data_IF_445641961758
#
_entry.id   IF_445641961758
#
_cell.length_a   1.000
_cell.length_b   1.000
_cell.length_c   1.000
_cell.angle_alpha   90.00
_cell.angle_beta   90.00
_cell.angle_gamma   90.00
#
_symmetry.space_group_name_H-M   'P 1'
#
loop_
_entity.id
_entity.type
_entity.pdbx_description
1 polymer ?
#
# COMPACT_ATOMS: atom_id res chain seq x y z
N UNK A 1 -65.79 8.65 -62.94
CA UNK A 1 -64.01 8.23 -62.28
C UNK A 1 -63.98 9.66 -61.89
N UNK A 2 -63.92 9.96 -60.69
CA UNK A 2 -62.79 11.09 -59.54
C UNK A 2 -63.09 10.32 -58.66
N UNK A 3 -61.63 10.98 -58.22
CA UNK A 3 -60.89 10.32 -57.47
C UNK A 3 -60.96 10.83 -55.66
N UNK A 4 -61.20 9.69 -54.76
CA UNK A 4 -61.14 9.95 -53.52
C UNK A 4 -59.69 10.47 -53.46
N UNK A 5 -59.57 11.13 -52.35
CA UNK A 5 -57.70 12.03 -51.45
C UNK A 5 -58.17 12.10 -50.30
N UNK A 6 -57.62 11.08 -49.50
CA UNK A 6 -57.40 10.85 -48.10
C UNK A 6 -56.15 11.62 -47.88
N UNK A 7 -56.21 12.61 -46.96
CA UNK A 7 -54.19 13.09 -46.49
C UNK A 7 -55.20 13.30 -44.71
N UNK A 8 -53.76 12.29 -44.28
CA UNK A 8 -53.97 11.99 -42.99
C UNK A 8 -52.54 12.91 -42.15
N UNK A 9 -52.78 12.99 -41.00
CA UNK A 9 -52.04 14.01 -40.05
C UNK A 9 -50.94 14.72 -40.42
N UNK A 10 -51.12 16.18 -38.99
CA UNK A 10 -49.96 16.20 -38.16
C UNK A 10 -50.49 17.12 -37.17
N UNK A 11 -50.19 16.60 -36.07
CA UNK A 11 -50.36 17.14 -34.41
C UNK A 11 -48.98 17.26 -34.12
N UNK A 12 -48.42 18.23 -34.36
CA UNK A 12 -47.24 18.69 -33.79
C UNK A 12 -46.73 17.87 -32.41
N UNK A 13 -45.83 17.51 -32.95
CA UNK A 13 -44.25 17.51 -32.01
C UNK A 13 -43.86 18.66 -31.01
N UNK A 14 -44.51 18.75 -29.91
CA UNK A 14 -43.55 19.90 -28.71
C UNK A 14 -43.47 19.22 -27.49
N UNK A 15 -42.27 18.62 -27.65
CA UNK A 15 -41.95 18.03 -26.36
C UNK A 15 -40.15 18.36 -26.26
N UNK A 16 -39.60 19.04 -26.50
CA UNK A 16 -38.18 19.07 -26.80
C UNK A 16 -38.02 20.49 -26.37
N UNK A 17 -36.92 20.17 -25.13
CA UNK A 17 -35.75 21.44 -24.78
C UNK A 17 -35.71 21.98 -23.16
N UNK A 18 -36.50 20.96 -22.29
CA UNK A 18 -36.15 21.06 -20.78
C UNK A 18 -35.24 20.17 -19.98
N UNK A 19 -34.33 19.33 -20.70
CA UNK A 19 -33.11 18.15 -20.06
C UNK A 19 -31.52 18.48 -20.20
N UNK A 20 -31.27 19.75 -20.56
CA UNK A 20 -30.08 20.06 -20.51
C UNK A 20 -29.43 20.76 -19.04
N UNK A 21 -29.70 21.31 -18.18
CA UNK A 21 -29.74 22.21 -17.22
C UNK A 21 -29.16 21.26 -15.75
N UNK A 22 -28.93 20.09 -15.73
CA UNK A 22 -28.27 19.21 -15.09
C UNK A 22 -26.34 19.18 -15.64
N UNK A 23 -25.72 20.06 -16.14
CA UNK A 23 -24.16 20.13 -16.43
C UNK A 23 -23.85 19.66 -15.03
N UNK A 24 -23.49 18.76 -14.39
CA UNK A 24 -22.97 18.25 -13.24
C UNK A 24 -22.03 19.36 -13.28
N UNK A 25 -21.69 19.93 -11.93
CA UNK A 25 -20.18 20.97 -11.76
C UNK A 25 -19.31 19.65 -11.72
N UNK A 26 -18.72 19.69 -12.67
CA UNK A 26 -17.37 19.09 -12.85
C UNK A 26 -16.69 19.57 -11.45
N UNK A 27 -16.57 18.80 -10.56
CA UNK A 27 -15.90 18.80 -9.38
C UNK A 27 -14.45 18.99 -9.98
N UNK A 28 -13.74 20.15 -10.26
CA UNK A 28 -12.35 20.01 -9.92
C UNK A 28 -11.97 19.60 -8.49
N UNK A 29 -12.55 18.65 -8.22
CA UNK A 29 -11.80 17.77 -6.67
C UNK A 29 -10.45 17.61 -7.18
N UNK A 30 -9.60 19.25 -6.49
CA UNK A 30 -8.27 18.84 -5.82
C UNK A 30 -8.76 17.74 -5.38
N UNK A 31 -7.80 16.28 -5.79
CA UNK A 31 -7.77 14.98 -4.73
C UNK A 31 -7.19 15.20 -3.16
N UNK A 32 -8.45 15.34 -2.37
CA UNK A 32 -7.78 15.22 -1.09
C UNK A 32 -7.80 13.98 -0.44
N UNK A 33 -6.70 13.76 -0.54
CA UNK A 33 -7.07 12.03 0.12
C UNK A 33 -6.91 12.08 1.71
N UNK A 34 -6.74 10.82 2.25
CA UNK A 34 -7.47 11.11 3.88
C UNK A 34 -7.30 9.66 4.03
N UNK A 35 -7.19 8.92 5.51
CA UNK A 35 -7.27 7.79 5.82
C UNK A 35 -8.50 6.82 5.18
N UNK A 36 -9.61 7.62 4.58
CA UNK A 36 -10.46 6.66 4.20
C UNK A 36 -10.28 6.74 2.58
N UNK A 37 -9.50 7.00 1.96
CA UNK A 37 -8.98 6.53 0.91
C UNK A 37 -8.19 5.42 0.44
N UNK A 38 -7.61 4.84 1.76
CA UNK A 38 -7.09 3.46 2.08
C UNK A 38 -7.89 2.80 2.86
N UNK A 39 -9.11 1.96 2.14
CA UNK A 39 -9.66 0.95 2.78
C UNK A 39 -10.21 -0.17 2.05
N UNK A 40 -9.86 -1.47 2.81
CA UNK A 40 -9.95 -2.90 1.94
C UNK A 40 -8.49 -3.26 2.25
N UNK A 41 -8.63 -4.60 1.06
CA UNK A 41 -7.54 -5.21 1.32
C UNK A 41 -6.45 -4.95 0.04
N UNK A 42 -5.65 -5.01 0.17
CA UNK A 42 -4.36 -4.70 -0.88
C UNK A 42 -3.54 -6.01 -0.88
N UNK A 43 -2.95 -5.71 -2.10
CA UNK A 43 -1.79 -7.12 -2.70
C UNK A 43 -0.63 -6.04 -2.90
N UNK A 44 0.62 -6.50 -1.62
CA UNK A 44 1.47 -5.76 -1.74
C UNK A 44 3.03 -6.42 -2.45
N UNK A 45 3.67 -5.80 -3.65
CA UNK A 45 4.68 -6.62 -3.92
C UNK A 45 5.76 -5.78 -2.53
N UNK A 46 7.44 -6.47 -2.70
CA UNK A 46 8.14 -5.90 -1.94
C UNK A 46 9.79 -6.21 -2.81
N UNK A 47 10.54 -5.19 -2.36
CA UNK A 47 11.64 -5.25 -3.10
C UNK A 47 12.88 -4.97 -2.66
N UNK A 48 14.08 -4.73 -2.72
CA UNK A 48 14.81 -4.42 -2.27
C UNK A 48 15.92 -5.00 -1.36
N UNK A 49 16.61 -4.22 -0.54
CA UNK A 49 17.85 -4.98 -0.04
C UNK A 49 18.22 -4.07 1.31
N UNK A 50 18.67 -4.98 2.37
CA UNK A 50 19.12 -4.19 3.89
C UNK A 50 20.71 -4.10 3.27
N UNK A 51 21.53 -2.58 3.65
CA UNK A 51 22.69 -2.48 3.04
C UNK A 51 23.40 -2.48 4.21
N UNK A 52 23.21 -2.52 5.23
CA UNK A 52 24.15 -2.28 6.71
C UNK A 52 23.35 -1.92 7.89
N UNK A 53 24.19 -2.23 9.11
CA UNK A 53 23.61 -0.96 10.44
C UNK A 53 23.49 0.08 10.67
N UNK A 54 23.47 1.03 11.05
CA UNK A 54 22.82 1.90 11.76
C UNK A 54 23.38 2.22 13.34
N UNK A 55 24.34 3.09 13.35
CA UNK A 55 24.54 3.26 14.46
C UNK A 55 25.39 4.17 14.69
N UNK A 56 24.85 5.26 16.03
CA UNK A 56 25.42 7.07 15.92
C UNK A 56 24.91 7.72 14.78
N UNK A 57 23.61 7.68 14.37
CA UNK A 57 23.19 8.04 12.75
C UNK A 57 24.23 7.86 11.74
N UNK A 58 25.09 6.70 11.66
CA UNK A 58 25.88 6.64 10.49
C UNK A 58 25.21 5.01 9.83
N UNK A 59 25.72 5.09 8.67
CA UNK A 59 25.55 4.01 7.84
C UNK A 59 26.58 2.93 7.96
N UNK A 60 26.76 1.71 8.24
CA UNK A 60 27.84 1.03 8.09
C UNK A 60 27.02 0.00 7.82
N UNK A 61 28.40 -0.18 5.94
CA UNK A 61 27.46 -1.19 4.76
C UNK A 61 28.24 -2.80 5.47
N UNK A 62 27.22 -3.61 4.89
CA UNK A 62 27.44 -5.10 5.14
C UNK A 62 28.48 -5.26 4.09
N UNK A 63 29.21 -6.46 4.29
CA UNK A 63 30.03 -7.17 3.15
C UNK A 63 29.15 -7.28 1.43
N UNK A 64 28.11 -7.57 1.87
CA UNK A 64 27.17 -7.58 0.40
C UNK A 64 25.81 -7.29 1.21
N UNK A 65 25.02 -6.58 0.67
CA UNK A 65 23.17 -6.02 0.48
C UNK A 65 23.10 -7.96 0.72
N UNK A 66 22.14 -7.43 2.05
CA UNK A 66 21.00 -8.46 1.94
C UNK A 66 19.94 -8.35 0.91
N UNK A 67 19.71 -9.34 -0.32
CA UNK A 67 18.37 -8.79 -0.80
C UNK A 67 16.86 -9.44 -0.44
N UNK A 68 16.28 -8.18 -0.31
CA UNK A 68 14.65 -8.97 0.15
C UNK A 68 14.08 -8.70 -0.85
N UNK A 69 12.89 -9.78 -0.80
CA UNK A 69 11.83 -10.38 -1.98
C UNK A 69 10.79 -10.38 -1.24
N UNK A 70 9.54 -9.82 -1.13
CA UNK A 70 8.20 -10.40 -0.54
C UNK A 70 7.08 -9.73 -0.77
N UNK A 71 6.12 -10.71 -0.82
CA UNK A 71 4.14 -10.45 -0.98
C UNK A 71 3.74 -10.29 0.25
N UNK A 72 2.65 -9.43 0.26
CA UNK A 72 2.07 -9.47 1.55
C UNK A 72 0.47 -9.57 1.14
N UNK A 73 -0.46 -9.96 2.18
CA UNK A 73 -1.95 -9.12 2.14
C UNK A 73 -2.49 -7.99 3.06
N UNK A 74 -2.54 -6.84 2.74
CA UNK A 74 -2.75 -6.03 3.96
C UNK A 74 -4.00 -5.47 3.93
N UNK A 75 -5.09 -5.40 4.88
CA UNK A 75 -6.31 -4.91 4.92
C UNK A 75 -6.32 -3.44 5.59
N UNK A 76 -6.61 -2.25 5.39
CA UNK A 76 -7.01 -1.30 5.42
C UNK A 76 -8.41 -0.98 6.31
N UNK A 77 -8.25 -0.22 7.49
CA UNK A 77 -9.57 0.12 8.25
C UNK A 77 -10.11 1.48 7.40
N UNK A 78 -10.03 1.99 6.61
CA UNK A 78 -10.16 3.32 6.69
C UNK A 78 -10.38 4.79 7.62
N UNK A 79 -9.37 4.31 8.63
CA UNK A 79 -9.65 4.90 9.35
C UNK A 79 -8.30 5.18 10.63
N UNK A 80 -7.22 4.06 10.22
CA UNK A 80 -5.65 4.65 9.93
C UNK A 80 -4.99 3.58 10.91
N UNK A 81 -6.14 2.45 11.06
CA UNK A 81 -5.43 0.47 11.23
C UNK A 81 -5.02 -0.38 10.04
N UNK A 82 -4.68 -1.30 10.15
CA UNK A 82 -4.58 -2.29 9.54
C UNK A 82 -3.70 -3.49 9.62
N UNK A 83 -4.57 -4.68 9.29
CA UNK A 83 -3.73 -5.67 9.58
C UNK A 83 -2.91 -6.34 7.94
N UNK A 84 -2.33 -7.26 8.68
CA UNK A 84 -1.18 -7.87 7.45
C UNK A 84 -1.03 -9.33 7.82
N UNK A 85 -0.41 -10.15 6.53
CA UNK A 85 -0.11 -11.31 6.44
C UNK A 85 1.30 -11.20 5.34
N UNK A 86 1.95 -11.82 5.86
CA UNK A 86 3.18 -11.43 4.66
C UNK A 86 3.78 -13.20 4.01
N UNK A 87 4.76 -13.08 3.31
CA UNK A 87 5.94 -13.89 3.25
C UNK A 87 7.07 -13.19 2.86
N UNK A 88 8.50 -13.10 2.64
CA UNK A 88 9.38 -12.46 2.96
C UNK A 88 10.58 -13.25 2.73
N UNK A 89 10.97 -13.16 1.41
CA UNK A 89 13.10 -13.85 1.49
C UNK A 89 13.62 -12.82 2.08
N UNK A 90 14.81 -13.68 2.67
CA UNK A 90 16.38 -12.62 2.73
C UNK A 90 17.46 -13.00 2.28
N UNK A 91 18.05 -13.15 1.22
CA UNK A 91 19.17 -13.19 0.62
C UNK A 91 18.40 -15.07 0.44
N UNK A 92 17.34 -15.27 -1.01
CA UNK A 92 17.12 -16.56 -0.82
C UNK A 92 16.54 -17.95 0.58
N UNK A 93 16.41 -17.03 1.48
CA UNK A 93 16.42 -17.81 2.70
C UNK A 93 14.97 -17.05 3.55
N UNK A 94 14.03 -17.80 3.57
CA UNK A 94 12.76 -17.24 4.51
C UNK A 94 13.04 -16.38 5.58
N UNK A 95 12.45 -15.20 5.78
CA UNK A 95 12.56 -14.32 7.40
C UNK A 95 11.91 -15.67 8.06
N UNK A 96 13.09 -16.13 9.36
CA UNK A 96 12.47 -16.90 10.85
C UNK A 96 11.40 -16.53 11.63
N UNK A 97 10.67 -17.21 11.70
CA UNK A 97 9.61 -17.03 12.82
C UNK A 97 8.60 -17.89 12.46
N UNK A 98 7.02 -18.18 12.87
CA UNK A 98 6.41 -18.81 13.18
C UNK A 98 4.90 -18.57 11.68
N UNK A 99 4.83 -19.15 11.18
CA UNK A 99 4.14 -19.20 10.19
C UNK A 99 2.79 -20.25 10.30
N UNK A 100 1.70 -19.94 9.20
CA UNK A 100 0.77 -20.46 9.07
C UNK A 100 0.76 -21.48 8.53
N UNK A 101 -0.56 -22.61 7.84
CA UNK A 101 0.18 -23.95 6.96
C UNK A 101 0.76 -23.60 5.17
N UNK A 102 0.10 -22.67 4.80
CA UNK A 102 0.73 -21.98 3.87
C UNK A 102 2.03 -21.46 3.70
N UNK A 103 2.35 -21.16 5.28
CA UNK A 103 3.60 -20.60 5.27
C UNK A 103 4.26 -18.98 5.27
N UNK A 104 3.20 -18.64 5.48
CA UNK A 104 2.66 -17.12 5.35
C UNK A 104 2.92 -16.80 7.04
N UNK A 105 4.19 -15.80 7.49
CA UNK A 105 3.63 -15.11 8.59
C UNK A 105 2.59 -14.24 9.12
N UNK A 106 1.77 -14.70 10.11
CA UNK A 106 0.58 -13.92 10.91
C UNK A 106 0.44 -13.37 11.73
N UNK A 107 -0.52 -12.05 12.01
CA UNK A 107 -0.73 -11.42 13.24
C UNK A 107 0.45 -9.97 13.22
N UNK A 108 0.72 -9.60 11.79
CA UNK A 108 1.29 -8.46 11.87
C UNK A 108 -0.34 -7.42 11.76
N UNK A 109 0.69 -6.10 12.21
CA UNK A 109 -0.30 -4.92 12.89
C UNK A 109 -0.10 -3.59 12.72
N UNK A 110 -0.70 -2.95 12.50
CA UNK A 110 0.13 -1.20 12.29
C UNK A 110 -0.68 -0.27 12.35
N UNK A 111 -0.20 1.31 12.42
CA UNK A 111 -1.10 2.25 11.91
C UNK A 111 -0.32 2.66 10.33
N UNK A 112 -1.72 3.83 10.09
CA UNK A 112 -1.11 4.47 8.75
C UNK A 112 -1.81 5.86 9.23
N UNK A 113 -1.04 7.41 8.75
CA UNK A 113 -1.84 8.18 8.05
C UNK A 113 -1.37 8.55 6.69
N UNK A 114 -2.93 9.24 5.85
CA UNK A 114 -2.73 9.44 5.03
C UNK A 114 -3.14 11.49 4.81
N UNK A 115 -2.08 12.09 4.18
CA UNK A 115 -2.16 13.49 4.30
C UNK A 115 -3.33 13.85 2.72
N UNK A 116 -3.50 15.15 3.26
CA UNK A 116 -4.35 15.86 1.76
C UNK A 116 -4.05 15.82 0.66
N UNK A 117 -2.42 15.59 0.39
CA UNK A 117 -1.69 15.68 -0.70
C UNK A 117 -1.24 14.07 -1.08
N UNK A 118 -1.83 13.24 -0.61
CA UNK A 118 -1.58 11.71 -0.98
C UNK A 118 -0.31 11.19 -0.85
N UNK A 119 0.28 11.80 0.35
CA UNK A 119 1.49 11.88 1.13
C UNK A 119 0.85 11.22 2.37
N UNK A 120 1.92 10.24 3.06
CA UNK A 120 1.46 9.52 4.46
C UNK A 120 2.65 8.82 4.93
N UNK A 121 1.99 8.09 5.92
CA UNK A 121 3.30 7.16 6.75
C UNK A 121 2.61 6.05 7.30
N UNK A 122 3.41 4.95 6.96
CA UNK A 122 3.16 3.61 7.94
C UNK A 122 3.69 3.24 8.84
N UNK A 123 3.50 2.81 10.13
CA UNK A 123 4.34 1.84 10.84
C UNK A 123 3.92 0.70 10.73
N UNK A 124 4.36 -0.56 10.82
CA UNK A 124 4.41 -2.05 10.81
C UNK A 124 4.85 -2.22 12.11
N UNK A 125 4.14 -3.04 13.08
CA UNK A 125 4.82 -4.06 14.00
C UNK A 125 4.78 -5.42 13.50
N UNK A 126 5.44 -6.49 13.84
CA UNK A 126 5.24 -7.50 13.77
C UNK A 126 5.56 -8.31 14.84
N UNK A 127 5.15 -9.48 14.98
CA UNK A 127 4.84 -10.21 16.32
C UNK A 127 6.49 -10.72 16.56
N UNK A 128 5.99 -10.52 18.58
CA UNK A 128 6.84 -10.26 19.06
C UNK A 128 8.25 -9.03 18.97
N UNK A 129 7.89 -8.03 18.23
CA UNK A 129 8.86 -6.82 18.34
C UNK A 129 8.66 -6.32 19.47
N UNK A 130 9.80 -5.34 19.79
CA UNK A 130 11.41 -5.42 19.03
C UNK A 130 12.18 -7.15 19.27
N UNK A 131 11.97 -7.87 20.42
CA UNK A 131 12.65 -8.81 20.70
C UNK A 131 13.04 -9.74 20.21
N UNK A 132 11.83 -10.14 19.19
CA UNK A 132 11.80 -11.34 18.10
C UNK A 132 11.24 -10.80 16.84
N UNK A 133 10.41 -9.73 16.37
CA UNK A 133 10.21 -9.35 15.40
C UNK A 133 10.80 -7.86 15.02
N UNK A 134 10.64 -7.76 13.99
CA UNK A 134 10.83 -5.99 13.65
C UNK A 134 9.88 -4.91 13.63
N UNK A 135 10.34 -4.04 13.56
CA UNK A 135 8.95 -2.72 13.51
C UNK A 135 9.68 -1.59 12.33
N UNK A 136 8.77 -1.39 11.19
CA UNK A 136 9.14 -0.42 9.81
C UNK A 136 8.61 0.51 9.92
N UNK A 137 9.18 1.87 10.06
CA UNK A 137 8.42 2.71 9.48
C UNK A 137 8.41 3.40 7.68
N UNK A 138 7.46 3.46 6.97
CA UNK A 138 7.24 3.36 5.56
C UNK A 138 6.99 4.68 5.82
N UNK A 139 7.06 5.73 4.52
CA UNK A 139 6.80 7.05 3.60
C UNK A 139 5.95 6.09 2.49
N UNK A 140 4.62 6.54 2.36
CA UNK A 140 3.78 6.69 1.53
C UNK A 140 3.28 7.36 0.53
N UNK A 141 3.26 7.07 -0.50
CA UNK A 141 2.06 7.98 -1.68
C UNK A 141 1.71 6.81 -1.93
N UNK A 142 -0.15 7.13 -2.34
CA UNK A 142 -1.42 7.04 -2.13
C UNK A 142 -1.34 7.48 -3.67
N UNK A 143 -1.71 6.48 -4.73
CA UNK A 143 -2.62 7.27 -6.19
C UNK A 143 -3.35 6.08 -6.87
N UNK A 144 -4.25 6.80 -7.86
CA UNK A 144 -4.97 6.08 -8.79
C UNK A 144 -6.41 6.09 -7.58
N UNK A 145 -6.57 6.77 -6.86
CA UNK A 145 -7.72 7.21 -5.90
C UNK A 145 -7.69 6.28 -5.09
N UNK A 146 -6.61 5.58 -4.82
CA UNK A 146 -6.32 5.07 -3.17
C UNK A 146 -6.29 3.41 -4.10
N UNK A 147 -6.25 3.34 -4.96
CA UNK A 147 -6.19 1.87 -5.64
C UNK A 147 -4.75 1.34 -5.52
N UNK A 148 -3.74 2.22 -5.55
CA UNK A 148 -2.12 2.20 -5.72
C UNK A 148 -1.75 2.72 -4.25
N UNK A 149 -0.79 2.50 -3.80
CA UNK A 149 -0.13 2.44 -2.75
C UNK A 149 1.34 2.04 -2.98
N UNK A 150 2.43 3.34 -3.27
CA UNK A 150 3.77 3.11 -3.13
C UNK A 150 4.39 3.59 -1.65
N UNK A 151 5.63 2.65 -1.38
CA UNK A 151 6.49 3.21 0.13
C UNK A 151 7.72 2.70 -0.35
N UNK A 152 8.44 3.56 0.25
CA UNK A 152 9.87 3.41 0.66
C UNK A 152 10.17 2.77 2.01
N UNK A 153 10.47 1.68 2.49
CA UNK A 153 10.95 1.39 4.05
C UNK A 153 11.93 2.62 4.66
N UNK A 154 11.65 3.46 5.58
CA UNK A 154 12.34 4.58 6.10
C UNK A 154 13.02 4.89 6.81
N UNK A 155 12.69 3.68 7.90
CA UNK A 155 13.53 2.69 9.13
C UNK A 155 12.74 1.58 9.33
N UNK A 156 13.81 0.65 9.87
CA UNK A 156 13.89 -0.41 10.06
C UNK A 156 14.51 -1.49 11.58
N UNK A 157 13.95 -1.68 12.49
CA UNK A 157 14.17 -1.76 14.33
C UNK A 157 14.03 -3.29 14.07
N UNK A 158 15.19 -4.05 14.46
CA UNK A 158 14.98 -5.40 14.70
C UNK A 158 15.98 -5.70 16.00
N UNK A 159 15.33 -6.97 16.05
CA UNK A 159 15.89 -7.42 17.48
C UNK A 159 17.82 -7.52 16.94
N UNK A 160 18.66 -7.78 16.53
CA UNK A 160 19.54 -7.98 16.00
C UNK A 160 20.35 -8.31 14.65
N UNK A 161 21.41 -7.99 13.89
CA UNK A 161 22.14 -8.13 12.70
C UNK A 161 23.17 -8.55 12.35
N UNK A 162 23.39 -9.39 11.82
CA UNK A 162 25.11 -9.09 11.33
C UNK A 162 25.70 -8.22 11.33
N UNK A 163 27.49 -8.64 11.91
CA UNK A 163 28.14 -7.25 11.89
C UNK A 163 28.27 -6.49 10.11
N UNK A 164 28.78 -5.21 10.06
CA UNK A 164 28.76 -4.63 8.98
C UNK A 164 30.41 -5.53 8.66
N UNK A 165 30.64 -4.81 7.52
CA UNK A 165 31.85 -5.11 6.80
C UNK A 165 33.35 -4.98 7.42
N UNK A 166 33.12 -3.68 8.06
CA UNK A 166 34.10 -3.42 9.04
C UNK A 166 34.48 -3.65 10.49
N UNK A 167 32.97 -4.99 11.03
CA UNK A 167 32.86 -5.35 12.22
C UNK A 167 32.37 -4.36 13.37
N UNK A 168 31.22 -3.13 12.93
CA UNK A 168 30.68 -2.64 13.56
C UNK A 168 29.30 -3.75 14.29
N UNK A 169 29.09 -3.62 15.11
CA UNK A 169 28.26 -4.40 15.51
C UNK A 169 26.61 -2.83 15.56
N UNK A 170 25.65 -4.51 15.77
CA UNK A 170 24.14 -3.23 16.07
C UNK A 170 24.22 -2.79 17.91
N UNK A 171 23.70 -1.79 17.57
CA UNK A 171 23.14 -1.41 18.97
C UNK A 171 21.37 -2.58 19.63
N UNK A 172 21.31 -1.37 20.97
CA UNK A 172 20.07 -1.96 21.23
C UNK A 172 19.68 -0.34 21.44
N UNK A 173 17.97 -0.01 20.61
CA UNK A 173 17.86 -0.93 19.50
C UNK A 173 18.83 -1.36 18.04
N UNK A 174 18.52 -2.30 17.53
CA UNK A 174 19.12 -2.58 16.71
C UNK A 174 18.63 -1.87 15.38
N UNK A 175 19.19 -0.47 14.52
CA UNK A 175 18.33 -0.01 13.36
C UNK A 175 19.62 -0.52 12.49
N UNK A 176 18.90 -1.25 11.15
CA UNK A 176 19.59 -1.53 9.82
C UNK A 176 19.37 -0.49 8.50
N UNK A 177 19.91 -0.41 7.54
CA UNK A 177 19.45 0.51 6.57
C UNK A 177 19.38 -0.15 5.63
N UNK A 178 17.61 0.38 5.51
CA UNK A 178 16.64 -0.61 4.66
C UNK A 178 16.99 0.38 2.75
N UNK A 179 16.80 0.12 1.85
CA UNK A 179 16.72 0.09 0.66
C UNK A 179 15.91 -0.76 0.06
N UNK A 180 14.39 -0.85 0.59
CA UNK A 180 13.35 -0.98 -0.04
C UNK A 180 12.04 -0.52 -0.63
N UNK A 181 12.10 -0.83 -1.50
CA UNK A 181 10.40 -0.23 -2.36
C UNK A 181 9.32 -1.47 -1.85
N UNK A 182 7.90 -0.74 -1.83
CA UNK A 182 6.83 -1.09 -1.64
C UNK A 182 5.56 -1.34 -2.55
N UNK A 183 5.26 -2.13 -3.26
CA UNK A 183 4.21 -1.20 -3.85
C UNK A 183 2.77 -2.11 -4.00
N UNK A 184 1.40 -1.62 -3.30
CA UNK A 184 0.48 -2.40 -3.26
C UNK A 184 -1.08 -1.78 -4.23
N UNK A 185 -1.72 -2.73 -5.10
CA UNK A 185 -2.99 -2.47 -5.85
C UNK A 185 -3.98 -3.35 -4.71
N UNK A 186 -4.91 -2.39 -4.84
CA UNK A 186 -6.56 -3.07 -4.23
C UNK A 186 -6.93 -4.28 -4.85
N UNK A 187 -6.96 -5.07 -4.24
CA UNK A 187 -8.06 -6.38 -4.64
C UNK A 187 -9.19 -6.10 -4.75
N UNK A 188 -9.75 -5.95 -5.71
CA UNK A 188 -10.91 -6.05 -6.18
C UNK A 188 -11.96 -7.00 -5.89
N UNK A 189 -12.73 -6.93 -4.74
CA UNK A 189 -13.53 -8.07 -3.89
C UNK A 189 -14.60 -8.23 -5.11
N UNK A 190 -14.66 -7.60 -6.79
CA UNK A 190 -16.12 -7.65 -6.93
C UNK A 190 -16.08 -8.77 -8.34
N UNK A 191 -15.04 -9.58 -7.82
CA UNK A 191 -15.48 -10.76 -8.95
C UNK A 191 -16.56 -11.85 -8.43
N UNK A 192 -17.89 -11.66 -8.60
CA UNK A 192 -19.32 -11.68 -8.08
C UNK A 192 -18.81 -13.80 -8.82
N UNK A 193 -19.34 -14.37 -7.70
CA UNK A 193 -19.53 -15.68 -7.73
C UNK A 193 -21.33 -14.94 -7.62
#
# INVERSE_FOLDING_TARGET
>A
MIMTHRFWNNSAAAAALVLMSLSGAARADGHQCSNSTLRGTYSFGVHGSLVGVIAGGVLYPYSSPQLIDGVAVQTFDGKGTFTRKDFLMNTGLPRPGATNTAGFAEGETGTYQVNADCTGTMHIVFPGAPAAGAILDIQLVVGDDGQLVRGVVSKEQVPGSMPSANGMTCGAPCFIGPQISIEGTKVDTDHGR
#
